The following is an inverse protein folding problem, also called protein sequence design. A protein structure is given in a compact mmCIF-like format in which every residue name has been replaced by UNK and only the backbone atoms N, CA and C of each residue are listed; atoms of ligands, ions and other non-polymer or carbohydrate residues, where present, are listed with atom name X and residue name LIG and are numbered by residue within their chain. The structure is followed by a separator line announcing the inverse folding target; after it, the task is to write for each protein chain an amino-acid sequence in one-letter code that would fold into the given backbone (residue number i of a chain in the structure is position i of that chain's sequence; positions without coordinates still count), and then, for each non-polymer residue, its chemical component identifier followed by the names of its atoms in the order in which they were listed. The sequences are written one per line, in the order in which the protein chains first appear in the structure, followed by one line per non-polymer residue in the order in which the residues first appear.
data_IF_147807667059
#
_entry.id   IF_147807667059
#
_cell.length_a   1.000
_cell.length_b   1.000
_cell.length_c   1.000
_cell.angle_alpha   90.00
_cell.angle_beta   90.00
_cell.angle_gamma   90.00
#
_symmetry.space_group_name_H-M   'P 1'
#
loop_
_entity.id
_entity.type
_entity.pdbx_description
1 polymer ?
#
# COMPACT_ATOMS: atom_id res chain seq x y z
N UNK A 1 -0.32 7.12 13.54
CA UNK A 1 -1.26 7.18 12.34
C UNK A 1 -0.40 6.74 11.45
N UNK A 2 -0.51 5.65 11.07
CA UNK A 2 0.58 4.37 10.37
C UNK A 2 -0.06 4.80 9.14
N UNK A 3 0.75 4.94 7.49
CA UNK A 3 -0.10 4.87 6.63
C UNK A 3 0.42 3.23 5.58
N UNK A 4 -0.49 2.58 4.94
CA UNK A 4 0.23 1.62 4.34
C UNK A 4 -0.24 2.03 2.95
N UNK A 5 0.97 1.44 1.65
CA UNK A 5 0.79 1.99 0.86
C UNK A 5 0.92 0.53 -0.10
N UNK A 6 0.16 0.77 -1.05
CA UNK A 6 0.55 -0.07 -2.36
C UNK A 6 0.82 0.44 -3.76
N UNK A 7 1.01 0.20 -4.79
CA UNK A 7 0.85 0.62 -6.09
C UNK A 7 -0.49 -0.33 -6.86
N UNK A 8 -1.17 -0.21 -7.51
CA UNK A 8 -2.36 -0.66 -7.76
C UNK A 8 -2.40 -1.71 -8.53
N UNK A 9 -1.02 -1.38 -9.53
CA UNK A 9 -0.30 -3.16 -10.35
C UNK A 9 -0.21 -4.22 -9.12
N UNK A 10 0.32 -4.01 -8.44
CA UNK A 10 0.43 -4.86 -7.27
C UNK A 10 -0.47 -5.31 -6.21
N UNK A 11 -1.16 -4.07 -6.09
CA UNK A 11 -2.69 -4.74 -5.42
C UNK A 11 -3.25 -5.76 -6.49
N UNK A 12 -3.27 -5.57 -7.77
CA UNK A 12 -4.26 -6.55 -9.03
C UNK A 12 -3.58 -8.03 -9.09
N UNK A 13 -2.26 -7.74 -8.70
CA UNK A 13 -1.40 -9.29 -8.81
C UNK A 13 -1.39 -9.64 -7.95
N UNK A 14 -1.99 -9.43 -6.65
CA UNK A 14 -1.75 -10.00 -5.62
C UNK A 14 -3.27 -10.27 -5.48
N UNK A 15 -4.14 -9.96 -6.03
CA UNK A 15 -5.70 -10.11 -5.59
C UNK A 15 -6.33 -9.81 -5.00
N UNK A 16 -5.66 -9.52 -3.97
CA UNK A 16 -6.51 -8.91 -2.08
C UNK A 16 -5.44 -8.66 -1.38
N UNK A 17 -5.72 -7.60 -0.56
CA UNK A 17 -5.05 -6.39 0.26
C UNK A 17 -4.69 -7.58 1.32
N UNK A 18 -5.03 -8.39 1.70
CA UNK A 18 -4.26 -9.70 2.98
C UNK A 18 -3.40 -10.45 2.10
N UNK A 19 -3.02 -10.80 0.71
CA UNK A 19 -2.50 -11.28 -0.13
C UNK A 19 -1.23 -10.37 -0.34
N UNK A 20 -1.14 -9.11 -0.21
CA UNK A 20 -0.65 -8.99 -0.78
C UNK A 20 0.25 -8.01 0.21
N UNK A 21 -0.06 -8.28 1.79
CA UNK A 21 0.46 -7.99 2.98
C UNK A 21 1.42 -9.28 3.31
N UNK A 22 0.58 -10.95 2.66
CA UNK A 22 1.75 -12.13 2.57
C UNK A 22 2.86 -11.67 1.62
N UNK A 23 2.53 -11.41 0.52
CA UNK A 23 3.32 -11.45 -0.23
C UNK A 23 4.65 -9.88 0.23
N UNK A 24 4.73 -9.32 1.30
CA UNK A 24 5.54 -8.17 1.35
C UNK A 24 5.43 -6.85 0.58
N UNK A 25 4.16 -6.32 -0.24
CA UNK A 25 4.41 -5.55 -1.20
C UNK A 25 3.71 -4.13 -1.04
N UNK A 26 2.71 -4.16 0.76
CA UNK A 26 2.52 -3.19 1.51
C UNK A 26 3.66 -2.52 2.22
N UNK A 27 3.83 -1.22 1.65
CA UNK A 27 5.09 -0.36 2.37
C UNK A 27 4.30 0.31 3.25
N UNK A 28 4.87 0.59 4.91
CA UNK A 28 4.18 1.12 5.46
C UNK A 28 5.36 2.58 5.47
N UNK A 29 4.65 3.19 5.43
CA UNK A 29 4.93 5.12 5.36
C UNK A 29 4.65 5.88 6.33
N UNK A 30 5.16 7.33 6.50
CA UNK A 30 5.42 7.98 7.54
C UNK A 30 4.81 9.33 6.94
N UNK A 31 4.07 10.97 7.45
CA UNK A 31 4.15 11.51 6.85
C UNK A 31 4.67 12.32 5.98
N UNK A 32 5.99 11.95 5.51
CA UNK A 32 6.67 12.37 4.79
C UNK A 32 6.63 11.47 3.60
N UNK A 33 5.74 10.68 3.41
CA UNK A 33 5.98 10.21 1.66
C UNK A 33 5.27 10.93 0.61
N UNK A 34 6.06 10.69 -0.31
CA UNK A 34 5.68 11.32 -1.45
C UNK A 34 4.56 10.48 -2.41
N UNK A 35 3.15 10.76 -2.29
CA UNK A 35 2.32 9.76 -2.87
C UNK A 35 2.44 10.02 -4.81
N UNK A 36 2.72 8.69 -5.24
CA UNK A 36 2.92 8.65 -6.78
C UNK A 36 1.57 8.48 -7.38
N UNK A 37 1.40 8.68 -8.56
CA UNK A 37 0.29 8.37 -9.25
C UNK A 37 -0.08 6.54 -9.35
N UNK A 38 -0.92 6.81 -9.15
CA UNK A 38 -1.25 4.68 -9.19
C UNK A 38 -1.37 4.45 -8.08
N UNK A 39 -0.72 4.68 -7.01
CA UNK A 39 -0.55 4.53 -5.38
C UNK A 39 -2.17 4.64 -4.79
N UNK A 40 -2.14 3.19 -4.30
CA UNK A 40 -3.21 3.05 -3.26
C UNK A 40 -2.95 2.95 -1.34
N UNK A 41 -3.57 3.88 -1.05
CA UNK A 41 -2.78 4.38 0.02
C UNK A 41 -3.88 3.97 1.44
N UNK A 42 -3.97 3.11 2.44
CA UNK A 42 -4.63 2.97 3.32
C UNK A 42 -4.35 3.62 4.94
N UNK A 43 -5.32 4.61 5.41
CA UNK A 43 -4.74 5.33 6.31
C UNK A 43 -5.42 4.96 7.56
N UNK A 44 -4.78 4.03 9.06
CA UNK A 44 -4.97 3.60 9.68
C UNK A 44 -4.75 4.88 10.59
N UNK A 45 -5.89 5.17 11.35
CA UNK A 45 -6.32 5.71 12.41
C UNK A 45 -5.64 5.21 13.99
#
# INVERSE_FOLDING_TARGET
IRTEVINWENLLSAGSWSKARDLGLLRTEGKDYVVNDGDVIEFKI
#
